data_IF_641280715244
#
_entry.id   IF_641280715244
#
_cell.length_a   1.000
_cell.length_b   1.000
_cell.length_c   1.000
_cell.angle_alpha   90.00
_cell.angle_beta   90.00
_cell.angle_gamma   90.00
#
_symmetry.space_group_name_H-M   'P 1'
#
loop_
_entity.id
_entity.type
_entity.pdbx_description
1 polymer ?
#
# COMPACT_ATOMS: atom_id res chain seq x y z
N UNK A 1 18.73 25.20 14.30
CA UNK A 1 18.86 23.97 13.90
C UNK A 1 18.74 23.39 12.45
N UNK A 2 19.80 22.61 12.25
CA UNK A 2 20.06 22.60 11.24
C UNK A 2 18.92 21.47 10.57
N UNK A 3 18.08 21.88 9.21
CA UNK A 3 17.09 21.39 8.88
C UNK A 3 17.15 19.91 9.17
N UNK A 4 17.00 19.05 9.71
CA UNK A 4 16.85 17.63 9.90
C UNK A 4 16.40 16.69 8.93
N UNK A 5 15.58 17.15 8.14
CA UNK A 5 14.50 16.48 6.63
C UNK A 5 15.65 16.23 5.40
N UNK A 6 16.18 15.41 4.83
CA UNK A 6 17.24 14.79 3.72
C UNK A 6 16.59 15.52 2.82
N UNK A 7 15.32 14.94 2.28
CA UNK A 7 14.54 14.76 1.24
C UNK A 7 12.91 15.39 1.36
N UNK A 8 12.74 16.01 0.41
CA UNK A 8 10.74 15.81 0.34
C UNK A 8 10.43 15.28 -1.19
N UNK A 9 9.61 14.05 -1.30
CA UNK A 9 9.68 13.39 -2.48
C UNK A 9 7.73 13.51 -2.72
N UNK A 10 7.67 13.34 -3.97
CA UNK A 10 6.06 13.76 -4.49
C UNK A 10 5.85 12.49 -5.05
N UNK A 11 4.83 11.82 -4.52
CA UNK A 11 4.40 10.59 -5.56
C UNK A 11 3.73 10.64 -6.72
N UNK A 12 3.49 8.99 -7.42
CA UNK A 12 3.33 9.17 -8.69
C UNK A 12 2.29 8.26 -8.18
N UNK A 13 0.80 8.97 -9.17
CA UNK A 13 -0.74 8.55 -9.23
C UNK A 13 -0.27 7.30 -9.61
N UNK A 14 -0.10 6.13 -9.52
CA UNK A 14 -0.67 4.75 -10.16
C UNK A 14 -2.67 4.11 -10.27
N UNK A 15 -2.72 2.93 -11.41
CA UNK A 15 -3.67 2.97 -11.65
C UNK A 15 -3.63 1.42 -11.04
N UNK A 16 -4.39 0.79 -9.99
CA UNK A 16 -4.56 -0.42 -9.62
C UNK A 16 -5.75 -1.73 -10.13
N UNK A 17 -6.04 -0.89 -11.35
CA UNK A 17 -7.55 -1.96 -11.95
C UNK A 17 -8.65 -1.20 -11.70
N UNK A 18 -8.73 -0.07 -11.24
CA UNK A 18 -10.06 0.22 -10.89
C UNK A 18 -10.03 1.51 -9.86
N UNK A 19 -8.94 1.39 -9.03
CA UNK A 19 -8.17 2.10 -8.01
C UNK A 19 -7.08 3.03 -7.89
N UNK A 20 -6.58 3.90 -7.74
CA UNK A 20 -5.51 4.74 -7.45
C UNK A 20 -4.76 4.74 -6.21
N UNK A 21 -3.64 4.35 -6.46
CA UNK A 21 -2.69 4.65 -5.21
C UNK A 21 -2.03 5.75 -5.73
N UNK A 22 -1.53 6.04 -4.26
CA UNK A 22 0.24 7.15 -4.56
C UNK A 22 1.22 6.48 -4.33
N UNK A 23 1.88 6.53 -5.31
CA UNK A 23 3.31 5.72 -5.26
C UNK A 23 4.33 6.43 -4.70
N UNK A 24 4.62 6.26 -3.12
CA UNK A 24 6.25 7.11 -2.95
C UNK A 24 7.09 6.69 -3.41
N UNK A 25 7.57 5.11 -2.86
CA UNK A 25 8.88 4.46 -3.28
C UNK A 25 8.51 3.18 -4.11
N UNK A 26 9.31 2.85 -5.45
CA UNK A 26 10.63 3.64 -5.40
C UNK A 26 10.38 4.89 -6.05
N UNK A 27 11.41 5.56 -5.75
CA UNK A 27 11.19 6.93 -6.51
C UNK A 27 12.46 7.32 -7.36
N UNK A 28 12.33 7.73 -8.81
CA UNK A 28 13.78 8.38 -9.26
C UNK A 28 14.99 9.01 -8.37
N UNK A 29 14.72 10.02 -7.42
CA UNK A 29 15.77 9.95 -6.46
C UNK A 29 16.04 9.45 -5.40
N UNK A 30 15.70 8.30 -4.69
CA UNK A 30 15.22 7.55 -3.57
C UNK A 30 14.60 6.44 -3.95
N UNK A 31 15.07 5.46 -4.33
CA UNK A 31 14.52 3.62 -4.56
C UNK A 31 14.45 2.88 -3.38
N UNK A 32 15.04 3.64 -1.62
CA UNK A 32 14.73 3.36 -0.69
C UNK A 32 14.84 3.61 0.51
N UNK A 33 14.34 3.58 1.63
CA UNK A 33 14.83 3.78 3.17
C UNK A 33 14.54 3.03 4.29
N UNK A 34 16.06 2.53 4.27
CA UNK A 34 16.14 1.13 5.58
C UNK A 34 15.81 0.06 4.54
N UNK A 35 14.96 -0.71 5.02
CA UNK A 35 14.50 -1.62 4.65
C UNK A 35 13.01 -1.58 3.79
N UNK A 36 12.56 -0.56 3.52
CA UNK A 36 11.69 0.36 2.52
C UNK A 36 12.11 0.46 1.50
N UNK A 37 11.13 -0.73 0.67
CA UNK A 37 11.38 -0.37 -0.48
C UNK A 37 10.36 -0.16 -1.90
N UNK A 38 9.48 -0.69 -0.93
CA UNK A 38 8.01 0.16 -1.66
C UNK A 38 7.25 0.67 -0.48
N UNK A 39 6.03 1.81 -1.02
CA UNK A 39 5.29 2.55 -0.26
C UNK A 39 4.02 2.78 -1.34
N UNK A 40 3.06 2.75 -0.67
CA UNK A 40 1.67 2.85 -1.53
C UNK A 40 0.82 3.86 -0.91
N UNK A 41 0.27 4.97 -0.74
CA UNK A 41 -0.95 5.51 -0.15
C UNK A 41 -2.05 5.10 -0.84
N UNK A 42 -2.68 4.45 -0.21
CA UNK A 42 -3.96 3.98 -0.56
C UNK A 42 -5.18 4.54 -0.37
N UNK A 43 -6.01 5.57 -0.87
CA UNK A 43 -6.70 6.27 -0.67
C UNK A 43 -6.75 7.58 -0.54
N UNK A 44 -7.50 8.42 -0.03
CA UNK A 44 -9.07 8.06 0.43
C UNK A 44 -9.83 7.60 -0.88
N UNK A 45 -10.81 6.78 -0.73
CA UNK A 45 -11.88 6.35 -1.76
C UNK A 45 -13.41 6.11 -1.12
N UNK A 46 -14.07 6.45 -2.12
CA UNK A 46 -15.61 5.51 -1.72
C UNK A 46 -15.81 4.85 -2.92
N UNK A 47 -16.68 3.88 -2.21
CA UNK A 47 -17.28 2.66 -3.02
C UNK A 47 -18.49 2.64 -2.90
N UNK A 48 -19.48 2.28 -3.99
CA UNK A 48 -21.23 1.79 -3.66
C UNK A 48 -20.64 0.30 -3.48
N UNK A 49 -21.59 0.18 -2.42
CA UNK A 49 -21.82 -1.54 -2.16
C UNK A 49 -21.23 -2.20 -3.29
N UNK A 50 -20.85 -3.25 -3.12
CA UNK A 50 -20.79 -4.18 -4.11
C UNK A 50 -19.58 -3.98 -4.97
N UNK A 51 -18.97 -2.80 -5.05
CA UNK A 51 -17.65 -2.49 -5.45
C UNK A 51 -16.58 -2.02 -4.55
N UNK A 52 -15.24 -2.42 -5.33
CA UNK A 52 -14.14 -2.03 -4.64
C UNK A 52 -13.27 -2.18 -4.45
N UNK A 53 -11.64 -2.26 -4.04
CA UNK A 53 -10.52 -2.76 -4.99
C UNK A 53 -10.80 -4.59 -5.13
N UNK A 54 -10.33 -5.11 -5.90
CA UNK A 54 -10.03 -6.46 -5.72
C UNK A 54 -8.86 -6.84 -7.03
N UNK A 55 -7.50 -7.24 -5.81
CA UNK A 55 -6.28 -7.53 -6.24
C UNK A 55 -6.25 -8.83 -6.79
N UNK A 56 -5.95 -8.81 -7.66
CA UNK A 56 -5.89 -10.46 -8.17
C UNK A 56 -4.46 -11.10 -7.67
N UNK A 57 -4.91 -12.15 -7.55
CA UNK A 57 -3.86 -13.11 -7.22
C UNK A 57 -2.16 -12.80 -7.81
N UNK A 58 -1.65 -12.66 -6.89
CA UNK A 58 0.05 -12.51 -7.59
C UNK A 58 1.13 -12.81 -6.80
N UNK A 59 2.20 -13.51 -7.03
CA UNK A 59 3.17 -13.88 -6.01
C UNK A 59 3.92 -12.62 -5.36
N UNK A 60 5.09 -12.62 -4.61
CA UNK A 60 5.96 -11.58 -3.77
C UNK A 60 7.32 -13.02 -3.82
N UNK A 61 8.27 -12.35 -3.41
CA UNK A 61 9.53 -12.81 -3.34
C UNK A 61 10.56 -12.04 -2.47
N UNK A 62 11.14 -12.43 -1.82
CA UNK A 62 12.31 -12.02 -0.81
C UNK A 62 11.80 -10.89 0.12
N UNK A 63 10.98 -10.40 0.08
CA UNK A 63 10.29 -9.41 0.65
C UNK A 63 9.07 -9.81 1.82
N UNK A 64 8.77 -8.87 2.53
CA UNK A 64 7.40 -8.68 3.09
C UNK A 64 6.56 -7.59 2.92
N UNK A 65 5.50 -7.55 2.87
CA UNK A 65 4.14 -7.02 2.64
C UNK A 65 3.57 -6.43 4.01
N UNK A 66 3.65 -5.34 4.67
CA UNK A 66 2.86 -4.50 5.46
C UNK A 66 1.89 -3.75 4.94
N UNK A 67 0.81 -4.17 5.60
CA UNK A 67 -0.60 -3.41 5.25
C UNK A 67 -1.29 -2.64 6.73
N UNK A 68 -1.20 -1.33 6.59
CA UNK A 68 -1.85 -0.60 7.89
C UNK A 68 -3.26 0.19 7.21
N UNK A 69 -4.33 -0.06 7.94
CA UNK A 69 -5.39 0.35 7.92
C UNK A 69 -6.13 0.99 8.22
N UNK A 70 -6.34 2.55 7.51
CA UNK A 70 -6.74 3.61 8.24
C UNK A 70 -8.31 3.61 8.44
N UNK A 71 -9.33 3.12 7.14
CA UNK A 71 -10.73 2.94 7.14
C UNK A 71 -10.85 2.20 5.81
N UNK A 72 -12.39 1.48 6.23
CA UNK A 72 -13.16 1.04 5.61
C UNK A 72 -12.83 -0.67 6.25
N UNK A 73 -12.67 -1.54 5.09
CA UNK A 73 -12.32 -3.12 5.42
C UNK A 73 -11.42 -3.92 3.96
N UNK A 74 -10.46 -4.25 4.20
CA UNK A 74 -9.81 -5.00 3.85
C UNK A 74 -10.29 -6.70 3.51
N UNK A 75 -10.30 -7.57 2.77
CA UNK A 75 -9.53 -8.95 2.99
C UNK A 75 -8.78 -9.47 2.26
N UNK A 76 -8.13 -9.66 2.64
CA UNK A 76 -6.80 -11.17 2.65
C UNK A 76 -6.67 -12.35 1.96
N UNK A 77 -6.32 -12.91 1.09
CA UNK A 77 -6.51 -14.15 1.20
C UNK A 77 -4.74 -14.85 0.79
N UNK A 78 -4.39 -15.68 1.02
CA UNK A 78 -3.47 -16.09 0.44
C UNK A 78 -2.85 -17.71 0.41
N UNK A 79 -1.92 -17.93 -0.65
CA UNK A 79 -1.28 -19.09 -0.62
C UNK A 79 -1.27 -19.91 0.04
N UNK A 80 -1.57 -19.70 1.71
CA UNK A 80 -1.14 -20.87 2.52
C UNK A 80 -2.52 -21.11 3.31
N UNK A 81 -3.27 -20.24 2.05
CA UNK A 81 -5.00 -20.72 2.95
C UNK A 81 -5.69 -19.79 3.98
N UNK A 82 -4.86 -18.53 4.10
CA UNK A 82 -5.50 -17.79 5.00
C UNK A 82 -6.12 -16.93 4.94
N UNK A 83 -7.28 -16.87 5.39
CA UNK A 83 -7.73 -15.64 4.62
C UNK A 83 -8.52 -14.54 6.44
N UNK A 84 -7.95 -13.48 6.52
CA UNK A 84 -7.91 -12.52 7.04
C UNK A 84 -8.92 -11.30 6.53
N UNK A 85 -9.85 -10.74 7.77
CA UNK A 85 -10.14 -9.17 7.38
C UNK A 85 -9.53 -8.52 7.90
N UNK A 86 -9.17 -7.39 7.54
CA UNK A 86 -8.36 -6.24 8.44
C UNK A 86 -9.45 -5.25 8.57
N UNK A 87 -9.56 -4.83 9.49
CA UNK A 87 -9.91 -3.52 10.20
C UNK A 87 -9.30 -2.48 10.20
N UNK A 88 -9.96 -0.72 10.28
CA UNK A 88 -9.36 -0.02 10.80
C UNK A 88 -7.87 0.52 11.90
N UNK A 89 -7.24 0.75 11.72
CA UNK A 89 -5.88 0.75 13.09
C UNK A 89 -5.27 -1.33 12.74
N UNK A 90 -5.56 -1.97 12.40
CA UNK A 90 -4.65 -3.09 12.11
C UNK A 90 -4.04 -3.30 11.07
N UNK A 91 -2.89 -3.49 11.53
CA UNK A 91 -1.78 -4.59 10.72
C UNK A 91 -1.83 -5.95 10.30
N UNK A 92 -1.31 -5.93 9.15
CA UNK A 92 -1.42 -7.18 8.17
C UNK A 92 0.04 -7.56 7.75
#
# INVERSE_FOLDING_TARGET
>A
MPNSIRDVLEPEVKDLGGFEARRLLPHSTRQMVGPFIFFDHIGPASFSAGQGMDVRPHPHINLATVTYLFEGALLHRDSLEVVQEIHPGAVN
#
